data_IF_509696961236
#
_entry.id   IF_509696961236
#
_cell.length_a   1.000
_cell.length_b   1.000
_cell.length_c   1.000
_cell.angle_alpha   90.00
_cell.angle_beta   90.00
_cell.angle_gamma   90.00
#
_symmetry.space_group_name_H-M   'P 1'
#
loop_
_entity.id
_entity.type
_entity.pdbx_description
1 polymer ?
#
# COMPACT_ATOMS: atom_id res chain seq x y z
N UNK A 1 2.23 -0.09 4.63
CA UNK A 1 1.95 -0.95 3.12
C UNK A 1 1.89 0.01 2.17
N UNK A 2 2.91 -0.42 0.90
CA UNK A 2 2.75 -0.08 -0.37
C UNK A 2 1.22 -0.21 -1.47
N UNK A 3 0.95 0.07 -1.83
CA UNK A 3 -0.06 0.14 -2.88
C UNK A 3 0.52 0.76 -4.21
N UNK A 4 0.25 -0.47 -5.03
CA UNK A 4 1.01 -0.21 -6.66
C UNK A 4 -0.76 -0.29 -7.20
N UNK A 5 -1.28 1.14 -7.71
CA UNK A 5 -2.07 1.49 -8.38
C UNK A 5 -1.96 1.33 -10.00
N UNK A 6 -3.25 0.92 -10.86
CA UNK A 6 -3.11 0.50 -11.77
C UNK A 6 -1.86 -0.36 -12.45
N UNK A 7 -1.67 -1.65 -11.68
CA UNK A 7 -0.80 -2.54 -12.05
C UNK A 7 -1.55 -3.75 -13.41
N UNK A 8 -0.68 -3.44 -13.97
CA UNK A 8 -0.58 -4.25 -15.55
C UNK A 8 -0.31 -5.67 -15.08
N UNK A 9 -0.56 -6.77 -15.99
CA UNK A 9 -0.74 -8.01 -16.02
C UNK A 9 1.01 -8.34 -15.48
N UNK A 10 1.94 -7.92 -15.95
CA UNK A 10 3.83 -7.72 -16.34
C UNK A 10 3.88 -7.83 -14.28
N UNK A 11 3.27 -6.69 -13.71
CA UNK A 11 3.41 -6.74 -12.01
C UNK A 11 2.77 -7.82 -11.58
N UNK A 12 1.90 -8.81 -11.95
CA UNK A 12 1.49 -9.48 -11.18
C UNK A 12 2.22 -10.47 -11.27
N UNK A 13 3.13 -11.17 -12.17
CA UNK A 13 4.17 -12.12 -12.15
C UNK A 13 4.56 -12.71 -11.15
N UNK A 14 4.80 -13.55 -10.67
CA UNK A 14 5.21 -14.01 -9.91
C UNK A 14 7.12 -13.69 -9.19
N UNK A 15 7.69 -13.79 -10.66
CA UNK A 15 9.42 -13.59 -10.60
C UNK A 15 9.38 -11.50 -10.03
N UNK A 16 8.21 -11.02 -11.42
CA UNK A 16 8.35 -9.53 -11.06
C UNK A 16 7.93 -8.90 -9.46
N UNK A 17 6.71 -9.49 -8.67
CA UNK A 17 6.17 -9.98 -7.44
C UNK A 17 7.66 -10.03 -6.62
N UNK A 18 8.17 -11.10 -6.38
CA UNK A 18 9.22 -11.19 -6.07
C UNK A 18 11.15 -10.33 -5.76
N UNK A 19 10.85 -9.75 -7.29
CA UNK A 19 11.93 -9.09 -7.47
C UNK A 19 11.59 -7.20 -6.81
N UNK A 20 10.63 -6.94 -6.66
CA UNK A 20 10.32 -5.81 -6.22
C UNK A 20 10.14 -5.76 -5.13
N UNK A 21 9.34 -7.16 -3.92
CA UNK A 21 9.47 -7.27 -2.78
C UNK A 21 11.11 -7.22 -2.39
N UNK A 22 11.87 -7.50 -2.79
CA UNK A 22 13.43 -7.37 -2.32
C UNK A 22 14.13 -6.65 -2.98
N UNK A 23 13.41 -5.16 -3.27
CA UNK A 23 14.18 -4.37 -3.61
C UNK A 23 13.74 -3.20 -2.61
N UNK A 24 12.01 -3.71 -1.94
CA UNK A 24 11.25 -2.76 -1.03
C UNK A 24 12.06 -2.96 0.38
N UNK A 25 12.27 -4.60 0.35
CA UNK A 25 13.36 -4.70 1.67
C UNK A 25 14.31 -3.86 1.88
N UNK A 26 14.90 -3.89 0.60
CA UNK A 26 16.61 -3.51 0.69
C UNK A 26 16.31 -1.83 0.93
N UNK A 27 15.65 -1.04 0.28
CA UNK A 27 15.54 0.39 0.28
C UNK A 27 14.71 0.63 1.85
N UNK A 28 14.08 0.07 2.62
CA UNK A 28 13.39 0.17 4.19
C UNK A 28 14.01 -0.27 4.86
N UNK A 29 15.27 -1.19 4.69
CA UNK A 29 16.31 -2.02 5.97
C UNK A 29 16.52 -0.90 7.18
N UNK A 30 16.94 0.26 6.79
CA UNK A 30 17.51 1.16 8.04
C UNK A 30 16.41 2.12 8.34
N UNK A 31 15.35 1.66 8.07
CA UNK A 31 13.79 2.50 8.19
C UNK A 31 13.60 2.33 9.33
N UNK A 32 12.79 3.10 9.97
CA UNK A 32 11.94 2.78 11.41
C UNK A 32 10.48 3.09 11.14
N UNK A 33 10.22 2.85 10.00
CA UNK A 33 8.94 2.51 8.98
C UNK A 33 8.43 0.58 9.10
N UNK A 34 8.17 0.29 9.54
CA UNK A 34 7.89 -1.35 9.26
C UNK A 34 7.16 -1.81 7.77
N UNK A 35 7.76 -2.05 6.87
CA UNK A 35 7.14 -2.54 5.61
C UNK A 35 6.77 -3.98 5.71
N UNK A 36 7.16 -4.59 6.32
CA UNK A 36 6.70 -5.97 6.90
C UNK A 36 5.53 -6.22 7.48
N UNK A 37 5.24 -7.80 6.95
CA UNK A 37 3.77 -8.24 7.49
C UNK A 37 2.76 -8.87 6.16
N UNK A 38 1.64 -9.29 6.35
CA UNK A 38 0.92 -9.85 5.99
C UNK A 38 -0.13 -10.01 4.65
N UNK A 39 -0.10 -8.42 4.40
CA UNK A 39 -0.66 -7.77 3.60
C UNK A 39 -0.36 -7.45 1.73
N UNK A 40 0.06 -8.78 1.24
CA UNK A 40 0.06 -9.19 0.05
C UNK A 40 -0.58 -10.41 -0.26
N UNK A 41 -0.11 -10.43 -1.77
CA UNK A 41 -1.06 -11.12 -2.74
C UNK A 41 -1.06 -12.78 -2.19
N UNK A 42 0.13 -13.22 -2.07
CA UNK A 42 0.51 -14.03 -1.63
C UNK A 42 -0.61 -14.93 0.00
N UNK A 43 -0.60 -14.02 0.80
CA UNK A 43 -1.51 -13.85 1.96
C UNK A 43 -3.17 -13.86 1.51
N UNK A 44 -3.47 -13.14 0.29
CA UNK A 44 -4.61 -13.31 -0.34
C UNK A 44 -5.25 -14.32 -0.45
N UNK A 45 -4.61 -16.13 -0.79
CA UNK A 45 -5.29 -16.86 -0.65
C UNK A 45 -5.32 -17.15 -2.34
N UNK A 46 -4.59 -16.54 -3.32
CA UNK A 46 -4.98 -17.15 -4.29
C UNK A 46 -3.38 -17.74 -4.63
N UNK A 47 -3.60 -19.00 -5.35
CA UNK A 47 -3.09 -20.52 -5.55
C UNK A 47 -1.36 -19.71 -6.55
N UNK A 48 -1.76 -19.50 -7.50
CA UNK A 48 -0.51 -18.86 -7.93
C UNK A 48 0.23 -18.27 -7.08
N UNK A 49 0.00 -17.83 -6.26
CA UNK A 49 1.03 -16.87 -5.38
C UNK A 49 1.53 -17.29 -3.92
N UNK A 50 0.54 -18.52 -3.63
CA UNK A 50 0.94 -19.24 -2.63
C UNK A 50 2.36 -19.49 -2.14
N UNK A 51 3.14 -19.79 -3.36
CA UNK A 51 4.62 -20.51 -3.19
C UNK A 51 5.51 -19.30 -3.23
N UNK A 52 4.86 -17.48 -3.29
CA UNK A 52 5.57 -16.72 -3.25
C UNK A 52 5.89 -16.11 -1.68
N UNK A 53 7.01 -16.80 -0.78
CA UNK A 53 6.88 -16.39 0.78
C UNK A 53 7.78 -14.84 0.74
N UNK A 54 6.69 -13.73 0.62
CA UNK A 54 6.85 -12.79 0.76
C UNK A 54 6.55 -11.85 2.46
N UNK A 55 7.21 -11.42 2.65
CA UNK A 55 6.44 -10.71 4.25
C UNK A 55 6.62 -9.45 3.84
N UNK A 56 6.96 -9.23 2.56
CA UNK A 56 6.40 -7.07 2.37
C UNK A 56 5.03 -7.01 2.31
N UNK A 57 4.71 -5.67 2.70
CA UNK A 57 3.28 -5.38 3.08
C UNK A 57 2.85 -4.54 1.90
N UNK A 58 3.12 -5.30 0.30
CA UNK A 58 3.17 -4.77 -0.71
C UNK A 58 1.59 -5.59 -1.93
N UNK A 59 0.94 -4.46 -2.63
CA UNK A 59 -0.30 -4.37 -3.21
C UNK A 59 -0.41 -4.55 -4.27
N UNK A 60 -1.17 -4.92 -4.79
CA UNK A 60 -0.93 -4.73 -6.34
C UNK A 60 -2.91 -4.51 -6.84
N UNK A 61 -2.92 -3.23 -7.19
CA UNK A 61 -4.22 -3.04 -7.65
C UNK A 61 -4.39 -2.89 -9.40
N UNK A 62 -4.94 -3.81 -9.86
CA UNK A 62 -5.12 -3.70 -10.69
C UNK A 62 -6.21 -2.35 -11.55
N UNK A 63 -6.18 -1.78 -12.69
CA UNK A 63 -7.21 -0.98 -13.52
C UNK A 63 -8.73 -1.06 -13.04
N UNK A 64 -9.12 -0.28 -12.41
CA UNK A 64 -11.16 -0.39 -11.90
C UNK A 64 -11.21 -0.10 -13.11
N UNK A 65 -11.87 -1.98 -13.43
CA UNK A 65 -12.72 -2.38 -14.72
C UNK A 65 -14.24 -0.67 -14.86
N UNK A 66 -14.39 -0.71 -15.48
CA UNK A 66 -15.41 0.44 -16.08
C UNK A 66 -16.99 -0.49 -15.56
N UNK A 67 -17.37 -0.16 -14.58
CA UNK A 67 -18.76 -0.62 -14.60
C UNK A 67 -20.03 -0.42 -15.65
N UNK A 68 -19.84 -1.68 -16.20
CA UNK A 68 -21.05 -2.10 -17.75
C UNK A 68 -22.26 -1.78 -16.85
N UNK A 69 -22.52 -0.54 -17.55
CA UNK A 69 -23.60 -0.18 -17.96
C UNK A 69 -24.28 -1.37 -18.87
N UNK A 70 -24.67 -2.39 -19.22
CA UNK A 70 -24.82 -3.22 -20.21
C UNK A 70 -24.69 -2.48 -21.69
N UNK A 71 -23.67 -3.02 -21.96
CA UNK A 71 -22.95 -1.95 -23.67
C UNK A 71 -22.46 -3.55 -24.52
N UNK A 72 -23.26 -3.79 -25.38
CA UNK A 72 -22.72 -4.63 -26.64
C UNK A 72 -20.58 -5.12 -26.28
N UNK A 73 -20.64 -5.92 -26.45
CA UNK A 73 -18.67 -6.81 -26.47
C UNK A 73 -18.60 -5.80 -27.49
N UNK A 74 -17.36 -4.78 -27.02
CA UNK A 74 -16.52 -4.42 -28.14
C UNK A 74 -15.03 -5.38 -27.91
N UNK A 75 -15.22 -5.75 -29.26
CA UNK A 75 -13.78 -6.28 -29.20
C UNK A 75 -12.38 -6.03 -28.71
N UNK A 76 -12.06 -5.84 -27.43
CA UNK A 76 -11.03 -5.63 -26.94
C UNK A 76 -10.09 -6.59 -27.24
N UNK A 77 -8.54 -5.56 -27.42
CA UNK A 77 -7.25 -6.45 -28.01
C UNK A 77 -7.07 -7.52 -27.47
N UNK A 78 -6.63 -8.60 -28.10
CA UNK A 78 -6.54 -10.00 -27.70
C UNK A 78 -5.12 -9.80 -27.04
N UNK A 79 -5.46 -9.84 -25.94
CA UNK A 79 -4.63 -9.92 -24.35
C UNK A 79 -4.24 -11.42 -24.39
N UNK A 80 -3.12 -12.21 -24.58
CA UNK A 80 -2.86 -13.77 -24.70
C UNK A 80 -4.27 -14.40 -23.24
N UNK A 81 -4.95 -15.10 -22.76
CA UNK A 81 -5.81 -15.19 -21.56
C UNK A 81 -5.33 -15.45 -20.78
N UNK A 82 -3.64 -16.24 -20.73
CA UNK A 82 -2.84 -16.41 -19.89
C UNK A 82 -2.86 -15.28 -18.90
N UNK A 83 -2.34 -13.78 -19.68
CA UNK A 83 -2.12 -13.05 -18.92
C UNK A 83 -3.08 -12.28 -18.51
N UNK A 84 -4.45 -12.33 -18.16
CA UNK A 84 -6.06 -12.46 -18.20
C UNK A 84 -5.90 -12.64 -16.58
N UNK A 85 -5.17 -14.36 -16.68
CA UNK A 85 -5.50 -15.02 -15.86
C UNK A 85 -4.88 -14.65 -14.28
N UNK A 86 -3.75 -14.15 -14.31
CA UNK A 86 -2.70 -13.45 -13.14
C UNK A 86 -3.29 -12.17 -12.80
N UNK A 87 -4.04 -11.58 -13.36
CA UNK A 87 -4.19 -10.48 -12.65
C UNK A 87 -5.29 -10.38 -11.82
N UNK A 88 -5.34 -10.41 -10.43
CA UNK A 88 -6.05 -9.78 -9.80
C UNK A 88 -7.20 -8.82 -9.76
N UNK A 89 -8.78 -9.27 -9.51
CA UNK A 89 -9.43 -8.64 -9.91
C UNK A 89 -9.47 -7.40 -8.23
N UNK A 90 -10.09 -6.17 -9.03
CA UNK A 90 -9.66 -4.63 -7.91
C UNK A 90 -10.52 -4.83 -6.77
N UNK A 91 -11.94 -5.74 -6.85
CA UNK A 91 -13.14 -5.22 -5.92
C UNK A 91 -12.46 -6.53 -4.75
N UNK A 92 -12.17 -7.78 -5.36
CA UNK A 92 -11.44 -8.39 -4.14
C UNK A 92 -9.84 -8.18 -3.63
N UNK A 93 -9.41 -7.88 -4.19
CA UNK A 93 -8.13 -7.00 -3.33
C UNK A 93 -8.62 -5.77 -2.61
N UNK A 94 -9.67 -5.19 -3.06
CA UNK A 94 -10.22 -4.06 -1.74
C UNK A 94 -10.99 -4.79 -0.67
N UNK A 95 -11.83 -5.93 -1.02
CA UNK A 95 -12.44 -6.24 0.44
C UNK A 95 -11.34 -6.99 0.87
N UNK A 96 -10.74 -7.77 0.65
CA UNK A 96 -9.67 -8.69 1.86
C UNK A 96 -8.93 -7.15 2.06
N UNK A 97 -8.69 -6.50 1.75
CA UNK A 97 -7.46 -5.19 2.30
C UNK A 97 -8.59 -4.54 3.22
N UNK A 98 -9.45 -4.25 3.27
CA UNK A 98 -10.86 -3.98 4.10
C UNK A 98 -10.56 -4.66 5.36
N UNK A 99 -10.90 -6.11 5.35
CA UNK A 99 -10.70 -7.19 6.32
C UNK A 99 -9.59 -6.87 7.03
N UNK A 100 -8.55 -6.97 6.41
CA UNK A 100 -7.41 -7.39 6.70
C UNK A 100 -6.99 -6.03 7.74
N UNK A 101 -7.16 -4.33 7.28
CA UNK A 101 -7.00 -3.57 7.78
C UNK A 101 -7.37 -3.28 9.05
N UNK A 102 -8.75 -3.62 8.94
CA UNK A 102 -9.34 -3.29 10.45
C UNK A 102 -8.87 -4.53 11.55
N UNK A 103 -7.82 -5.96 11.49
CA UNK A 103 -7.80 -5.98 12.01
C UNK A 103 -6.59 -6.12 12.57
N UNK A 104 -5.64 -4.86 12.03
CA UNK A 104 -4.04 -4.58 12.17
C UNK A 104 -4.22 -4.28 13.93
N UNK A 105 -3.36 -4.08 14.32
CA UNK A 105 -2.85 -3.40 15.76
C UNK A 105 -3.26 -1.77 15.73
N UNK A 106 -4.09 -1.82 16.66
CA UNK A 106 -4.60 -0.37 16.79
C UNK A 106 -3.37 0.16 18.27
N UNK A 107 -2.16 0.53 17.03
CA UNK A 107 -1.14 0.99 18.23
C UNK A 107 -2.03 2.48 18.85
N UNK A 108 -2.01 2.44 20.31
CA UNK A 108 -2.32 3.50 21.11
C UNK A 108 -1.36 4.94 20.67
N UNK A 109 -1.58 5.55 20.11
CA UNK A 109 -0.85 6.78 20.43
C UNK A 109 -0.68 7.62 21.44
N UNK A 110 -1.41 6.69 22.75
CA UNK A 110 -1.18 7.11 24.31
C UNK A 110 0.31 7.56 24.46
N UNK A 111 0.34 8.87 24.34
CA UNK A 111 1.66 9.37 25.34
C UNK A 111 1.59 9.36 26.54
N UNK A 112 0.63 8.67 27.62
CA UNK A 112 0.69 8.44 28.81
C UNK A 112 -0.15 7.21 29.35
N UNK A 113 0.05 6.41 28.89
CA UNK A 113 -1.09 4.71 29.09
C UNK A 113 -2.47 5.51 29.70
N UNK A 114 -3.04 6.17 29.53
CA UNK A 114 -4.45 6.62 28.81
C UNK A 114 -5.17 6.70 27.62
N UNK A 115 -6.29 5.71 27.54
CA UNK A 115 -7.08 5.63 26.36
C UNK A 115 -7.45 6.66 25.56
N UNK A 116 -6.44 7.06 24.06
CA UNK A 116 -7.08 7.99 23.13
C UNK A 116 -8.61 7.85 23.08
N UNK A 117 -9.48 8.79 23.28
CA UNK A 117 -10.61 8.72 22.46
C UNK A 117 -10.20 9.72 21.32
N UNK A 118 -11.81 9.54 21.07
CA UNK A 118 -11.60 10.63 18.96
C UNK A 118 -10.72 11.89 19.10
N UNK A 119 -11.71 12.67 20.38
CA UNK A 119 -11.96 13.86 21.11
C UNK A 119 -10.16 14.09 21.19
N UNK A 120 -9.36 13.41 21.72
CA UNK A 120 -7.86 13.25 22.49
C UNK A 120 -7.17 13.55 21.13
N UNK A 121 -7.36 12.52 19.98
CA UNK A 121 -6.84 12.17 18.74
C UNK A 121 -6.76 13.79 17.98
N UNK A 122 -7.59 14.29 17.92
CA UNK A 122 -8.10 15.69 17.07
C UNK A 122 -7.23 16.23 17.70
N UNK A 123 -7.56 16.83 19.04
CA UNK A 123 -7.00 17.81 20.13
C UNK A 123 -4.80 17.20 19.57
N UNK A 124 -4.74 16.02 19.82
CA UNK A 124 -3.28 15.79 19.67
C UNK A 124 -2.90 16.11 17.91
N UNK A 125 -3.65 15.41 16.95
CA UNK A 125 -3.60 16.16 15.80
C UNK A 125 -3.36 17.75 15.59
N UNK A 126 -3.83 18.76 16.20
CA UNK A 126 -4.17 19.84 16.06
C UNK A 126 -3.03 20.35 16.51
N UNK A 127 -2.61 19.92 17.60
CA UNK A 127 -1.26 20.14 18.26
C UNK A 127 -0.07 20.01 17.29
N UNK A 128 0.33 18.81 17.20
CA UNK A 128 1.33 18.17 16.09
C UNK A 128 1.67 19.10 14.53
N UNK A 129 0.05 19.66 14.30
CA UNK A 129 0.18 19.90 12.76
C UNK A 129 0.54 21.77 13.23
N UNK A 130 0.48 22.33 14.33
CA UNK A 130 0.67 23.76 14.65
C UNK A 130 2.85 23.38 15.12
N UNK A 131 3.13 22.28 15.54
CA UNK A 131 4.75 22.44 15.87
C UNK A 131 5.15 22.21 14.68
N UNK A 132 4.22 21.22 13.91
CA UNK A 132 5.40 20.91 12.11
C UNK A 132 5.45 22.24 11.44
N UNK A 133 3.69 22.80 11.39
CA UNK A 133 4.28 24.40 10.69
C UNK A 133 4.95 25.19 11.27
N UNK A 134 5.90 25.56 12.51
CA UNK A 134 6.74 26.12 13.07
C UNK A 134 7.95 25.38 13.20
N UNK A 135 8.02 24.20 12.50
CA UNK A 135 8.96 23.46 12.87
C UNK A 135 10.44 24.00 12.59
N UNK A 136 11.67 23.74 13.25
CA UNK A 136 12.82 24.32 12.77
C UNK A 136 13.64 23.30 12.03
N UNK A 137 13.88 22.21 11.98
CA UNK A 137 13.84 21.24 11.13
C UNK A 137 13.04 21.44 10.06
N UNK A 138 11.96 21.26 9.62
CA UNK A 138 11.45 21.74 8.27
C UNK A 138 11.94 23.26 7.49
N UNK A 139 11.97 24.07 8.17
CA UNK A 139 12.22 25.22 7.87
C UNK A 139 13.88 25.69 7.01
N UNK A 140 15.02 24.65 8.27
CA UNK A 140 16.50 24.05 7.98
C UNK A 140 16.61 22.86 6.69
N UNK A 141 15.84 22.44 6.60
CA UNK A 141 15.39 21.30 5.28
C UNK A 141 15.33 21.97 3.82
N UNK A 142 14.58 23.15 4.25
CA UNK A 142 14.14 24.01 3.27
C UNK A 142 15.14 25.27 2.64
N UNK A 143 16.12 25.59 4.23
CA UNK A 143 16.42 26.68 3.06
C UNK A 143 18.24 25.86 2.70
N UNK A 144 18.28 24.70 2.88
CA UNK A 144 19.42 23.67 2.40
C UNK A 144 19.06 23.76 0.81
N UNK A 145 17.63 22.94 0.81
CA UNK A 145 17.42 22.89 -0.65
C UNK A 145 17.77 24.57 -1.49
N UNK A 146 16.89 24.99 -0.91
CA UNK A 146 17.44 26.74 -1.71
C UNK A 146 18.70 27.13 -1.66
N UNK A 147 19.48 26.88 -0.99
CA UNK A 147 21.11 27.03 -1.13
C UNK A 147 21.80 26.57 -2.25
N UNK A 148 21.19 25.54 -2.64
CA UNK A 148 21.71 24.43 -3.66
C UNK A 148 21.57 24.51 -5.07
N UNK A 149 20.46 26.02 -5.17
CA UNK A 149 20.94 26.67 -6.27
C UNK A 149 21.59 27.68 -6.50
#
# INVERSE_FOLDING_TARGET
>A
VLVHQRAKWEDFEPVTLRYRCRLLRGMFAKSRLNVEGCLNLGSMGRDVYKGIKTDVNYVLLADIKPRSRKAIPSTQSADDPRSLSLVVDYELVLRTLRTSLQGLPRSSFALDGGSLTEKRWYNLASELWRDTVTSHEIMKFSSTLSSMD
#
